data_IF_843827637443
#
_entry.id   IF_843827637443
#
_cell.length_a   1.000
_cell.length_b   1.000
_cell.length_c   1.000
_cell.angle_alpha   90.00
_cell.angle_beta   90.00
_cell.angle_gamma   90.00
#
_symmetry.space_group_name_H-M   'P 1'
#
loop_
_entity.id
_entity.type
_entity.pdbx_description
1 polymer ?
#
# COMPACT_ATOMS: atom_id res chain seq x y z
N UNK A 1 -21.28 -18.85 -17.57
CA UNK A 1 -20.60 -17.74 -18.22
C UNK A 1 -19.33 -17.52 -16.93
N UNK A 2 -18.50 -17.55 -17.82
CA UNK A 2 -16.79 -17.29 -17.01
C UNK A 2 -16.97 -15.96 -17.28
N UNK A 3 -16.87 -14.79 -15.81
CA UNK A 3 -17.50 -13.90 -15.93
C UNK A 3 -15.57 -12.74 -15.86
N UNK A 4 -15.07 -12.35 -16.79
CA UNK A 4 -13.60 -11.47 -17.11
C UNK A 4 -13.96 -10.60 -16.24
N UNK A 5 -13.20 -10.69 -14.86
CA UNK A 5 -12.68 -9.31 -14.19
C UNK A 5 -11.75 -8.34 -15.07
N UNK A 6 -12.57 -7.05 -14.91
CA UNK A 6 -11.68 -6.14 -15.17
C UNK A 6 -10.98 -4.87 -13.92
N UNK A 7 -10.04 -4.50 -14.18
CA UNK A 7 -9.57 -3.04 -13.27
C UNK A 7 -11.07 -2.04 -13.85
N UNK A 8 -11.41 -1.35 -13.03
CA UNK A 8 -12.59 -0.15 -13.36
C UNK A 8 -12.09 0.95 -13.45
N UNK A 9 -10.46 1.01 -13.17
CA UNK A 9 -9.58 2.41 -13.28
C UNK A 9 -8.81 2.27 -14.62
N UNK A 10 -8.57 1.21 -15.18
CA UNK A 10 -7.65 1.54 -16.65
C UNK A 10 -8.05 0.15 -17.41
N UNK A 11 -8.72 -0.66 -17.24
CA UNK A 11 -10.02 -1.53 -18.32
C UNK A 11 -9.02 -2.63 -18.73
N UNK A 12 -8.01 -3.17 -17.71
CA UNK A 12 -6.96 -4.17 -17.80
C UNK A 12 -7.95 -5.21 -17.50
N UNK A 13 -8.54 -6.44 -18.37
CA UNK A 13 -8.67 -7.36 -18.21
C UNK A 13 -7.99 -8.24 -17.53
N UNK A 14 -8.42 -9.15 -16.09
CA UNK A 14 -7.48 -10.17 -15.94
C UNK A 14 -8.09 -11.97 -15.88
N UNK A 15 -7.12 -12.29 -16.11
CA UNK A 15 -7.57 -14.45 -16.62
C UNK A 15 -8.50 -14.63 -16.32
N UNK A 16 -9.15 -15.52 -16.78
CA UNK A 16 -10.59 -15.99 -16.75
C UNK A 16 -10.70 -16.88 -15.73
N UNK A 17 -11.19 -16.78 -14.72
CA UNK A 17 -11.71 -17.41 -12.86
C UNK A 17 -10.93 -16.50 -11.95
N UNK A 18 -10.30 -15.38 -12.47
CA UNK A 18 -10.04 -15.00 -11.49
C UNK A 18 -10.93 -14.52 -10.18
N UNK A 19 -10.47 -14.79 -9.07
CA UNK A 19 -11.05 -14.70 -8.06
C UNK A 19 -11.59 -13.07 -7.85
N UNK A 20 -12.55 -12.10 -7.03
CA UNK A 20 -12.84 -10.83 -7.18
C UNK A 20 -11.87 -10.72 -5.75
N UNK A 21 -11.45 -11.64 -4.93
CA UNK A 21 -10.54 -11.11 -3.92
C UNK A 21 -9.79 -11.96 -3.08
N UNK A 22 -8.62 -11.69 -2.72
CA UNK A 22 -7.33 -12.43 -2.31
C UNK A 22 -6.13 -13.16 -3.70
N UNK A 23 -6.89 -12.48 -4.80
CA UNK A 23 -6.10 -12.71 -5.93
C UNK A 23 -5.02 -12.18 -6.43
N UNK A 24 -3.96 -13.17 -6.09
CA UNK A 24 -2.47 -11.79 -5.58
C UNK A 24 -2.61 -10.74 -7.03
N UNK A 25 -2.83 -11.31 -8.46
CA UNK A 25 -2.71 -11.01 -9.87
C UNK A 25 -3.31 -9.06 -10.04
N UNK A 26 -4.82 -9.29 -8.82
CA UNK A 26 -5.64 -7.58 -8.65
C UNK A 26 -4.63 -7.28 -7.47
N UNK A 27 -3.91 -7.56 -6.52
CA UNK A 27 -2.78 -6.82 -5.94
C UNK A 27 -1.99 -6.19 -6.54
N UNK A 28 -0.67 -6.79 -7.35
CA UNK A 28 0.15 -6.85 -8.29
C UNK A 28 -0.52 -5.91 -9.33
N UNK A 29 -1.22 -5.71 -9.79
CA UNK A 29 -1.90 -4.72 -10.91
C UNK A 29 -2.13 -3.19 -10.19
N UNK A 30 -2.86 -3.98 -8.66
CA UNK A 30 -2.96 -2.16 -8.26
C UNK A 30 -1.75 -1.56 -8.09
N UNK A 31 -0.61 -2.10 -7.43
CA UNK A 31 0.84 -1.52 -6.96
C UNK A 31 1.74 -0.66 -8.37
N UNK A 32 1.10 -1.33 -9.24
CA UNK A 32 1.29 -0.78 -10.55
C UNK A 32 0.39 0.05 -11.93
N UNK A 33 -0.94 0.10 -11.37
CA UNK A 33 -1.64 0.53 -12.22
C UNK A 33 -2.03 2.58 -12.40
N UNK A 34 -1.47 2.83 -13.09
CA UNK A 34 -1.62 4.77 -12.95
C UNK A 34 -2.77 5.22 -12.73
N UNK A 35 -3.59 4.50 -13.15
CA UNK A 35 -4.98 5.31 -13.15
C UNK A 35 -5.69 4.77 -11.60
N UNK A 36 -4.97 3.41 -10.92
CA UNK A 36 -5.65 3.14 -9.51
C UNK A 36 -5.90 3.99 -8.18
N UNK A 37 -6.67 4.53 -7.48
CA UNK A 37 -6.30 5.21 -6.51
C UNK A 37 -5.57 4.97 -5.45
N UNK A 38 -5.84 3.80 -4.98
CA UNK A 38 -4.94 2.93 -3.96
C UNK A 38 -2.99 3.41 -4.51
N UNK A 39 -2.69 3.21 -5.50
CA UNK A 39 -1.06 3.73 -5.60
C UNK A 39 -0.94 5.23 -5.62
N UNK A 40 -2.24 5.90 -5.65
CA UNK A 40 -1.73 7.47 -5.22
C UNK A 40 -1.60 7.67 -3.60
N UNK A 41 -2.60 6.93 -2.97
CA UNK A 41 -2.24 7.03 -1.51
C UNK A 41 -1.75 6.25 -1.21
N UNK A 42 -0.65 5.39 -1.50
CA UNK A 42 0.47 4.86 -1.14
C UNK A 42 1.46 6.07 -1.18
N UNK A 43 1.65 6.57 -2.43
CA UNK A 43 2.38 7.57 -2.75
C UNK A 43 2.37 8.95 -1.22
N UNK A 44 0.76 9.34 -1.26
CA UNK A 44 0.81 10.14 -0.13
C UNK A 44 1.37 9.85 0.79
N UNK A 45 1.02 8.38 1.28
CA UNK A 45 1.45 8.23 2.62
C UNK A 45 2.83 8.15 2.64
N UNK A 46 3.55 7.54 1.71
CA UNK A 46 5.07 7.80 2.29
C UNK A 46 5.63 9.29 2.00
N UNK A 47 5.40 10.31 1.17
CA UNK A 47 5.13 11.23 1.37
C UNK A 47 5.26 11.96 2.70
N UNK A 48 3.46 11.68 3.43
CA UNK A 48 3.61 12.17 5.00
C UNK A 48 4.58 11.38 5.64
N UNK A 49 4.81 10.04 5.57
CA UNK A 49 5.96 8.88 6.40
C UNK A 49 7.09 10.16 6.14
N UNK A 50 7.86 10.39 5.11
CA UNK A 50 8.80 10.89 4.58
C UNK A 50 9.64 9.76 4.01
N UNK A 51 9.37 8.31 4.04
CA UNK A 51 10.40 7.15 3.52
C UNK A 51 9.37 6.22 2.80
N UNK A 52 10.15 5.62 1.66
CA UNK A 52 9.07 4.73 0.25
C UNK A 52 9.79 3.38 0.04
N UNK A 53 11.31 2.86 1.01
CA UNK A 53 11.73 1.52 0.87
C UNK A 53 11.42 1.18 2.51
N UNK A 54 11.67 -0.32 2.05
CA UNK A 54 11.89 -1.05 3.31
C UNK A 54 12.49 -0.40 4.57
N UNK A 55 13.88 -0.72 4.11
CA UNK A 55 14.71 -0.11 4.78
C UNK A 55 14.53 1.23 5.84
N UNK A 56 14.21 1.97 4.88
CA UNK A 56 13.95 3.42 5.37
C UNK A 56 12.67 3.47 6.08
N UNK A 57 11.77 2.46 6.45
CA UNK A 57 10.50 2.65 6.97
C UNK A 57 11.27 1.84 8.27
N UNK A 58 11.57 0.78 8.23
CA UNK A 58 12.37 0.31 9.33
C UNK A 58 13.23 1.32 10.40
N UNK A 59 13.81 1.86 9.50
CA UNK A 59 14.62 3.21 10.33
C UNK A 59 14.15 3.97 11.04
N UNK A 60 13.25 4.50 10.68
CA UNK A 60 11.73 5.47 11.26
C UNK A 60 11.17 5.27 11.75
N UNK A 61 10.89 3.38 11.89
CA UNK A 61 10.21 3.06 13.22
C UNK A 61 10.90 3.09 14.47
N UNK A 62 11.82 2.53 13.78
CA UNK A 62 12.79 2.17 15.24
C UNK A 62 13.42 3.89 15.77
N UNK A 63 13.54 4.81 15.04
CA UNK A 63 13.95 6.16 15.80
C UNK A 63 12.58 6.41 16.87
N UNK A 64 11.28 6.41 15.63
CA UNK A 64 9.80 6.39 17.02
C UNK A 64 9.67 6.16 18.07
N UNK A 65 10.47 4.44 17.75
CA UNK A 65 9.79 4.08 19.26
C UNK A 65 10.55 4.22 20.36
N UNK A 66 11.90 5.17 20.15
CA UNK A 66 13.14 5.32 20.76
C UNK A 66 12.63 6.91 21.11
N UNK A 67 12.28 7.74 20.72
CA UNK A 67 12.38 9.51 21.21
C UNK A 67 11.10 9.20 21.66
N UNK A 68 11.76 10.13 23.03
CA UNK A 68 10.23 10.74 23.94
C UNK A 68 9.64 11.95 23.01
N UNK A 69 8.24 11.56 23.20
CA UNK A 69 6.85 12.04 22.56
C UNK A 69 5.51 11.84 23.09
N UNK A 70 4.60 12.12 22.47
CA UNK A 70 3.48 12.08 22.43
C UNK A 70 2.80 10.69 21.74
N UNK A 71 2.90 9.73 22.85
CA UNK A 71 2.53 8.35 22.90
C UNK A 71 1.40 8.50 21.28
N UNK A 72 0.22 8.98 21.00
CA UNK A 72 -0.65 8.82 20.41
C UNK A 72 -0.12 8.64 19.00
N UNK A 73 0.85 10.60 18.59
CA UNK A 73 0.98 10.78 17.59
C UNK A 73 2.79 9.93 17.15
N UNK A 74 2.88 8.62 18.16
CA UNK A 74 3.76 8.10 17.50
C UNK A 74 3.42 6.73 17.04
N UNK A 75 1.89 6.08 17.90
CA UNK A 75 1.06 5.12 17.20
C UNK A 75 0.63 5.39 15.90
N UNK A 76 0.16 6.53 15.69
CA UNK A 76 -0.41 7.02 14.16
C UNK A 76 0.11 7.37 13.14
N UNK A 77 1.95 7.56 13.45
CA UNK A 77 3.04 7.31 12.57
C UNK A 77 3.16 5.91 12.04
N UNK A 78 3.28 4.77 13.37
CA UNK A 78 4.09 3.22 13.25
C UNK A 78 2.98 2.88 12.68
N UNK A 79 1.62 3.06 13.05
CA UNK A 79 0.75 2.79 12.13
C UNK A 79 0.74 3.11 10.26
N UNK A 80 0.74 4.33 10.08
CA UNK A 80 1.32 4.39 8.46
C UNK A 80 2.43 3.80 8.26
N UNK A 81 3.43 3.39 8.67
CA UNK A 81 4.12 2.37 8.42
C UNK A 81 3.97 0.95 7.95
N UNK A 82 3.14 0.34 8.97
CA UNK A 82 2.86 -0.35 9.16
C UNK A 82 1.91 -0.85 7.70
N UNK A 83 1.14 0.03 6.93
CA UNK A 83 0.68 0.10 5.90
C UNK A 83 1.00 0.20 4.86
N UNK A 84 2.14 0.90 4.95
CA UNK A 84 3.28 1.01 3.85
C UNK A 84 4.02 -0.39 3.72
N UNK A 85 4.18 -0.92 4.79
CA UNK A 85 5.32 -2.72 4.75
C UNK A 85 3.96 -3.56 3.88
N UNK A 86 2.84 -3.17 4.06
CA UNK A 86 1.95 -4.09 3.75
C UNK A 86 1.90 -4.23 1.70
N UNK A 87 2.07 -3.11 1.60
CA UNK A 87 2.42 -2.61 0.08
C UNK A 87 3.41 -2.62 -0.78
N UNK A 88 4.53 -2.53 0.50
CA UNK A 88 6.05 -3.17 -0.41
C UNK A 88 6.33 -4.21 -0.65
#
# INVERSE_FOLDING_TARGET
MPNTLTCVYCGMAYPEGTSPHGAQILTDHIKVCEKHPMRKLRKALADLVGASTKEELEAIELILRSTPGIERDKIVAINAIHALFETI
#
